data_IF_267040408759
#
_entry.id   IF_267040408759
#
_cell.length_a   1.000
_cell.length_b   1.000
_cell.length_c   1.000
_cell.angle_alpha   90.00
_cell.angle_beta   90.00
_cell.angle_gamma   90.00
#
_symmetry.space_group_name_H-M   'P 1'
#
loop_
_entity.id
_entity.type
_entity.pdbx_description
1 polymer ?
#
# COMPACT_ATOMS: atom_id res chain seq x y z
N UNK A 1 -24.95 -23.14 9.12
CA UNK A 1 -25.72 -21.88 9.06
C UNK A 1 -24.47 -20.76 9.53
N UNK A 2 -24.15 -19.37 8.88
CA UNK A 2 -22.83 -18.83 8.68
C UNK A 2 -22.85 -17.78 9.96
N UNK A 3 -21.62 -18.05 10.85
CA UNK A 3 -22.03 -16.97 11.58
C UNK A 3 -21.61 -15.47 11.50
N UNK A 4 -22.46 -14.69 10.92
CA UNK A 4 -22.38 -13.26 10.25
C UNK A 4 -21.25 -12.26 10.85
N UNK A 5 -22.43 -12.62 12.13
CA UNK A 5 -22.17 -11.56 13.17
C UNK A 5 -20.02 -11.17 13.58
N UNK A 6 -19.65 -12.32 12.90
CA UNK A 6 -18.22 -12.08 13.38
C UNK A 6 -17.37 -11.20 12.02
N UNK A 7 -18.13 -10.88 10.57
CA UNK A 7 -17.50 -10.77 9.53
C UNK A 7 -17.10 -9.45 9.45
N UNK A 8 -15.78 -8.60 8.61
CA UNK A 8 -15.40 -7.24 8.27
C UNK A 8 -16.31 -6.91 7.79
N UNK A 9 -17.68 -7.43 6.80
CA UNK A 9 -18.03 -6.93 5.91
C UNK A 9 -19.24 -5.91 6.59
N UNK A 10 -19.63 -6.28 8.32
CA UNK A 10 -20.40 -5.31 8.77
C UNK A 10 -20.11 -3.97 9.37
N UNK A 11 -18.58 -3.98 8.74
CA UNK A 11 -17.37 -2.63 9.34
C UNK A 11 -17.84 -1.67 7.55
N UNK A 12 -18.26 -2.11 7.08
CA UNK A 12 -18.75 -1.55 5.65
C UNK A 12 -20.32 -1.50 4.80
N UNK A 13 -20.17 -0.35 4.23
CA UNK A 13 -21.98 -0.25 3.38
C UNK A 13 -22.31 -1.81 2.76
N UNK A 14 -23.28 -1.91 2.31
CA UNK A 14 -24.33 -1.19 3.20
C UNK A 14 -24.67 -1.60 4.29
N UNK A 15 -23.76 -2.56 5.07
CA UNK A 15 -24.37 -3.20 6.40
C UNK A 15 -23.71 -1.85 7.41
N UNK A 16 -22.72 -1.46 7.54
CA UNK A 16 -22.36 -0.49 8.55
C UNK A 16 -22.58 0.84 8.36
N UNK A 17 -22.96 1.65 9.08
CA UNK A 17 -23.00 3.15 9.30
C UNK A 17 -21.83 3.83 9.07
N UNK A 18 -22.32 5.16 7.65
CA UNK A 18 -21.23 6.20 7.06
C UNK A 18 -21.79 7.34 7.88
N UNK A 19 -20.44 8.21 7.81
CA UNK A 19 -20.63 9.49 8.68
C UNK A 19 -20.09 10.34 7.52
N UNK A 20 -20.64 11.49 7.42
CA UNK A 20 -21.13 12.42 5.92
C UNK A 20 -19.25 12.97 5.66
N UNK A 21 -18.61 13.86 4.44
CA UNK A 21 -17.31 14.03 4.53
C UNK A 21 -17.30 15.26 5.17
N UNK A 22 -16.13 15.63 5.65
CA UNK A 22 -16.08 17.08 5.99
C UNK A 22 -14.96 17.76 5.52
N UNK A 23 -14.37 17.28 4.32
CA UNK A 23 -13.75 18.12 3.16
C UNK A 23 -12.07 18.67 4.13
N UNK A 24 -12.29 17.93 4.98
CA UNK A 24 -10.93 18.46 5.87
C UNK A 24 -9.80 17.13 5.28
N UNK A 25 -8.79 16.92 5.51
CA UNK A 25 -7.97 16.34 5.41
C UNK A 25 -7.68 14.71 6.38
N UNK A 26 -8.21 13.80 5.83
CA UNK A 26 -7.63 13.02 6.78
C UNK A 26 -6.33 12.40 8.17
N UNK A 27 -6.08 12.10 8.78
CA UNK A 27 -5.17 11.59 9.29
C UNK A 27 -4.86 9.76 8.73
N UNK A 28 -3.96 9.51 8.24
CA UNK A 28 -3.50 8.17 7.58
C UNK A 28 -2.41 7.40 8.08
N UNK A 29 -2.57 6.41 8.52
CA UNK A 29 -0.91 5.52 8.81
C UNK A 29 -0.79 4.69 8.00
N UNK A 30 -0.34 5.10 6.78
CA UNK A 30 -0.03 4.09 5.57
C UNK A 30 1.23 2.98 6.14
N UNK A 31 0.86 2.28 6.78
CA UNK A 31 1.91 1.22 6.86
C UNK A 31 2.06 0.35 5.80
N UNK A 32 3.32 0.59 5.25
CA UNK A 32 3.78 -0.51 4.26
C UNK A 32 4.43 -1.49 4.48
N UNK A 33 4.03 -2.74 3.85
CA UNK A 33 4.40 -4.02 4.59
C UNK A 33 5.15 -5.31 3.42
N UNK A 34 6.10 -5.82 4.26
CA UNK A 34 6.39 -6.49 3.37
C UNK A 34 6.42 -8.30 4.06
N UNK A 35 6.07 -8.61 3.16
CA UNK A 35 5.73 -10.71 3.49
C UNK A 35 7.07 -11.23 4.29
N UNK A 36 6.78 -11.93 5.15
CA UNK A 36 7.71 -13.23 5.54
C UNK A 36 7.99 -14.32 4.62
N UNK A 37 9.32 -14.22 4.16
CA UNK A 37 9.39 -15.15 3.37
C UNK A 37 11.44 -15.47 3.43
N UNK A 38 11.93 -16.13 2.76
CA UNK A 38 13.03 -16.68 2.59
C UNK A 38 14.22 -15.60 2.35
N UNK A 39 13.95 -14.36 1.88
CA UNK A 39 14.83 -13.21 1.21
C UNK A 39 16.12 -12.88 2.34
N UNK A 40 16.99 -13.01 2.22
CA UNK A 40 18.31 -12.41 3.04
C UNK A 40 18.08 -10.92 3.91
N UNK A 41 18.80 -10.84 4.57
CA UNK A 41 18.54 -9.74 5.54
C UNK A 41 19.51 -8.73 5.00
N UNK A 42 20.62 -8.98 4.15
CA UNK A 42 21.13 -7.59 3.08
C UNK A 42 20.44 -7.27 2.08
N UNK A 43 19.34 -8.11 1.76
CA UNK A 43 18.42 -7.63 0.09
C UNK A 43 17.42 -7.38 0.76
N UNK A 44 16.41 -7.27 1.40
CA UNK A 44 15.63 -7.25 2.27
C UNK A 44 15.49 -6.88 4.19
N UNK A 45 15.13 -5.63 4.67
CA UNK A 45 14.93 -5.42 6.21
C UNK A 45 14.35 -6.61 6.35
N UNK A 46 14.55 -6.96 7.85
CA UNK A 46 13.68 -7.46 8.89
C UNK A 46 12.87 -6.32 10.04
N UNK A 47 12.09 -6.72 11.12
CA UNK A 47 12.40 -6.02 12.22
C UNK A 47 12.56 -6.73 12.87
N UNK A 48 13.22 -6.43 14.23
CA UNK A 48 13.56 -7.46 15.19
C UNK A 48 11.98 -7.97 16.06
N UNK A 49 12.01 -9.91 16.02
CA UNK A 49 11.43 -10.51 16.47
C UNK A 49 10.19 -10.32 15.73
N UNK A 50 9.83 -10.20 14.26
CA UNK A 50 9.21 -10.90 12.94
C UNK A 50 10.11 -11.88 12.30
N UNK A 51 9.18 -12.56 11.90
CA UNK A 51 9.35 -13.93 11.15
C UNK A 51 9.46 -15.08 12.21
N UNK A 52 8.21 -15.03 12.81
CA UNK A 52 8.09 -16.07 13.95
C UNK A 52 7.86 -17.80 13.16
N UNK A 53 8.03 -18.18 14.25
CA UNK A 53 8.24 -20.17 13.90
C UNK A 53 6.65 -20.25 14.36
N UNK A 54 6.27 -21.42 14.59
CA UNK A 54 5.07 -22.06 14.58
C UNK A 54 4.48 -22.41 16.47
N UNK A 55 6.22 -22.03 16.85
CA UNK A 55 5.86 -21.99 17.96
C UNK A 55 6.31 -20.90 19.39
N UNK A 56 6.39 -19.54 18.28
CA UNK A 56 6.37 -18.07 18.69
C UNK A 56 7.57 -17.38 19.09
N UNK A 57 8.66 -18.07 18.57
CA UNK A 57 9.98 -18.30 18.30
C UNK A 57 10.48 -17.21 17.12
N UNK A 58 11.23 -16.06 17.11
CA UNK A 58 11.53 -15.29 15.98
C UNK A 58 12.96 -16.66 15.00
N UNK A 59 12.33 -17.02 14.31
CA UNK A 59 13.42 -17.45 13.47
C UNK A 59 14.83 -16.72 12.86
N UNK A 60 15.99 -16.86 12.95
CA UNK A 60 17.15 -16.49 12.97
C UNK A 60 17.43 -17.11 11.31
N UNK A 61 17.51 -16.39 10.42
CA UNK A 61 18.11 -16.68 8.84
C UNK A 61 16.92 -17.09 8.06
N UNK A 62 15.68 -16.54 8.31
CA UNK A 62 15.03 -17.51 7.46
C UNK A 62 15.65 -18.07 6.17
N UNK A 63 16.24 -17.71 5.34
CA UNK A 63 17.52 -17.59 3.95
C UNK A 63 17.76 -19.27 4.07
N UNK A 64 17.77 -19.64 5.48
CA UNK A 64 18.94 -20.87 5.57
C UNK A 64 17.64 -21.96 6.41
N UNK A 65 16.30 -21.34 6.64
CA UNK A 65 15.28 -22.06 7.46
C UNK A 65 14.37 -21.89 7.12
N UNK A 66 13.63 -21.44 5.91
CA UNK A 66 12.35 -21.38 5.29
C UNK A 66 11.42 -22.32 5.98
N UNK A 67 11.55 -23.50 6.15
CA UNK A 67 10.45 -24.36 6.13
C UNK A 67 10.49 -23.92 8.11
N UNK A 68 10.80 -23.48 8.59
CA UNK A 68 10.77 -22.93 10.25
C UNK A 68 9.52 -21.93 10.15
N UNK A 69 9.54 -21.04 9.16
CA UNK A 69 8.54 -20.25 9.48
C UNK A 69 7.11 -20.55 9.73
N UNK A 70 6.00 -20.07 10.67
CA UNK A 70 5.01 -20.01 10.95
C UNK A 70 4.09 -19.73 10.05
N UNK A 71 3.88 -19.25 9.00
CA UNK A 71 3.20 -18.74 7.71
C UNK A 71 3.34 -19.85 6.76
N UNK A 72 4.33 -19.57 6.07
CA UNK A 72 4.41 -20.47 4.70
C UNK A 72 6.32 -20.37 4.52
N UNK A 73 6.69 -21.55 4.28
CA UNK A 73 8.29 -21.46 3.94
C UNK A 73 8.99 -22.08 2.48
N UNK A 74 7.68 -22.48 2.18
CA UNK A 74 7.94 -22.91 0.31
C UNK A 74 7.74 -21.61 -0.33
N UNK A 75 8.77 -21.20 -1.26
CA UNK A 75 8.94 -20.03 -1.71
C UNK A 75 8.32 -19.79 -2.88
N UNK A 76 7.39 -21.23 -3.29
CA UNK A 76 6.66 -21.67 -4.20
C UNK A 76 5.22 -21.07 -4.04
N UNK A 77 4.71 -21.06 -2.73
CA UNK A 77 3.25 -20.70 -2.46
C UNK A 77 3.34 -19.59 -1.57
N UNK A 78 4.46 -19.09 -0.83
CA UNK A 78 4.64 -18.57 0.46
C UNK A 78 4.27 -16.90 0.08
N UNK A 79 3.73 -16.21 -1.40
CA UNK A 79 3.31 -15.01 -2.00
C UNK A 79 1.77 -15.38 -1.90
N UNK A 80 1.17 -16.46 -1.70
CA UNK A 80 -0.33 -16.51 -2.15
C UNK A 80 -0.98 -16.83 -0.83
N UNK A 81 -0.17 -17.71 0.11
CA UNK A 81 -0.53 -17.92 1.43
C UNK A 81 -0.25 -16.52 2.36
N UNK A 82 0.62 -15.66 1.65
CA UNK A 82 0.70 -14.84 2.59
C UNK A 82 -0.51 -13.64 2.28
N UNK A 83 -1.02 -13.50 0.71
CA UNK A 83 -1.85 -12.62 0.73
C UNK A 83 -3.11 -13.12 0.90
N UNK A 84 -3.04 -14.34 1.25
CA UNK A 84 -4.48 -14.84 1.79
C UNK A 84 -4.51 -14.92 3.17
N UNK A 85 -3.47 -15.09 4.03
CA UNK A 85 -3.21 -14.67 5.59
C UNK A 85 -3.78 -13.21 5.70
N UNK A 86 -3.47 -12.48 5.31
CA UNK A 86 -3.25 -11.39 5.24
C UNK A 86 -5.00 -10.47 4.93
N UNK A 87 -5.55 -10.86 3.91
CA UNK A 87 -6.58 -10.72 3.60
C UNK A 87 -7.65 -11.64 4.57
N UNK A 88 -7.87 -12.92 4.80
CA UNK A 88 -8.42 -13.71 5.18
C UNK A 88 -8.79 -13.76 6.77
N UNK A 89 -7.76 -13.67 7.19
CA UNK A 89 -7.31 -13.82 8.63
C UNK A 89 -6.81 -12.34 9.58
N UNK A 90 -5.92 -11.90 8.84
CA UNK A 90 -5.76 -10.62 9.65
C UNK A 90 -6.16 -9.16 9.50
N UNK A 91 -7.13 -8.95 8.66
CA UNK A 91 -7.81 -7.89 8.32
C UNK A 91 -9.19 -7.76 9.37
N UNK A 92 -9.89 -9.14 9.16
CA UNK A 92 -11.19 -9.36 10.04
C UNK A 92 -10.95 -9.53 11.10
N UNK A 93 -9.50 -10.09 11.99
CA UNK A 93 -9.33 -10.14 13.40
C UNK A 93 -8.65 -8.58 13.72
N UNK A 94 -8.19 -7.23 12.85
CA UNK A 94 -8.24 -6.20 12.70
C UNK A 94 -9.69 -5.50 13.06
N UNK A 95 -10.38 -5.43 12.27
CA UNK A 95 -11.64 -5.23 12.33
C UNK A 95 -12.90 -5.92 14.04
N UNK A 96 -12.21 -6.56 14.21
CA UNK A 96 -12.96 -7.46 15.21
C UNK A 96 -13.23 -6.98 16.48
N UNK A 97 -13.68 -6.22 17.03
CA UNK A 97 -14.42 -5.41 18.43
C UNK A 97 -14.12 -6.73 19.73
N UNK A 98 -13.14 -6.96 20.15
CA UNK A 98 -13.24 -8.30 21.50
C UNK A 98 -14.10 -6.78 22.40
N UNK A 99 -14.25 -8.04 23.73
CA UNK A 99 -14.68 -7.33 25.24
C UNK A 99 -13.92 -6.46 25.69
N UNK A 100 -14.06 -5.09 25.77
CA UNK A 100 -12.83 -4.14 26.54
C UNK A 100 -12.09 -3.34 25.20
N UNK A 101 -12.22 -3.94 23.86
CA UNK A 101 -11.70 -3.33 22.84
C UNK A 101 -12.87 -2.34 21.58
N UNK A 102 -12.44 -1.33 20.89
CA UNK A 102 -12.98 -0.91 20.11
C UNK A 102 -12.16 -0.49 18.65
N UNK A 103 -12.12 -0.64 17.30
CA UNK A 103 -12.19 -0.14 16.54
C UNK A 103 -12.58 1.17 15.81
N UNK A 104 -13.89 1.64 16.76
CA UNK A 104 -14.94 2.89 16.30
C UNK A 104 -14.49 3.70 15.83
N UNK A 105 -12.92 4.37 15.81
CA UNK A 105 -11.98 5.46 15.44
C UNK A 105 -11.26 5.04 14.18
N UNK A 106 -11.09 3.95 14.03
CA UNK A 106 -11.31 3.64 12.55
C UNK A 106 -11.96 3.98 11.32
N UNK A 107 -11.53 5.10 10.76
CA UNK A 107 -12.89 5.66 9.78
C UNK A 107 -13.01 4.77 8.47
N UNK A 108 -11.52 4.41 7.95
CA UNK A 108 -11.73 3.61 6.83
C UNK A 108 -10.29 2.84 7.19
N UNK A 109 -10.31 1.54 6.65
CA UNK A 109 -8.94 0.30 6.85
C UNK A 109 -8.85 -0.77 5.52
N UNK A 110 -8.23 -0.17 4.36
CA UNK A 110 -7.82 -0.87 3.49
C UNK A 110 -6.62 -1.61 3.08
N UNK A 111 -6.66 -2.74 2.86
CA UNK A 111 -5.57 -3.42 2.58
C UNK A 111 -5.18 -3.56 0.89
N UNK A 112 -3.90 -2.51 0.65
CA UNK A 112 -3.58 -2.68 -0.49
C UNK A 112 -2.52 -3.63 -0.89
N UNK A 113 -2.65 -4.83 -1.75
CA UNK A 113 -1.71 -5.89 -2.20
C UNK A 113 -0.92 -5.32 -3.40
N UNK A 114 -0.07 -5.72 -3.28
CA UNK A 114 0.81 -5.31 -4.57
C UNK A 114 0.20 -6.33 -5.21
N UNK A 115 0.50 -6.79 -7.14
CA UNK A 115 0.20 -7.13 -7.88
C UNK A 115 1.20 -7.89 -8.24
N UNK A 116 2.15 -9.37 -8.18
CA UNK A 116 2.86 -9.23 -9.00
C UNK A 116 3.40 -9.01 -10.82
N UNK A 117 2.21 -9.61 -11.33
CA UNK A 117 2.04 -9.06 -12.98
C UNK A 117 1.34 -7.73 -13.24
N UNK A 118 1.22 -6.89 -12.73
CA UNK A 118 0.94 -5.61 -12.76
C UNK A 118 2.52 -4.71 -12.51
N UNK A 119 2.46 -4.07 -13.46
CA UNK A 119 3.26 -2.72 -13.76
C UNK A 119 3.83 -2.08 -12.33
N UNK A 120 5.28 -1.80 -12.70
CA UNK A 120 5.97 -1.58 -11.51
C UNK A 120 7.19 -0.47 -12.20
N UNK A 121 7.44 0.03 -11.47
CA UNK A 121 9.02 1.08 -11.68
C UNK A 121 10.31 0.45 -12.17
N UNK A 122 10.25 -0.91 -11.33
CA UNK A 122 11.17 -2.05 -11.83
C UNK A 122 10.83 -2.12 -13.26
N UNK A 123 10.05 -2.59 -13.78
CA UNK A 123 9.67 -3.30 -15.13
C UNK A 123 8.10 -2.70 -15.53
N UNK A 124 8.21 -1.55 -15.86
CA UNK A 124 7.67 -0.37 -16.23
C UNK A 124 6.73 -0.75 -17.97
N UNK A 125 5.45 -0.90 -18.51
CA UNK A 125 4.69 -0.62 -19.86
C UNK A 125 5.55 0.36 -21.02
N UNK A 126 5.46 0.06 -22.14
CA UNK A 126 4.80 -0.98 -22.70
C UNK A 126 6.05 -2.21 -22.97
N UNK A 127 5.24 -3.10 -22.47
CA UNK A 127 5.44 -4.69 -22.89
C UNK A 127 6.14 -4.87 -24.27
N UNK A 128 7.10 -5.59 -24.45
CA UNK A 128 7.59 -5.71 -26.17
C UNK A 128 7.63 -7.37 -25.79
N UNK A 129 7.22 -7.91 -27.40
CA UNK A 129 7.86 -9.11 -27.50
C UNK A 129 8.91 -9.54 -28.19
N UNK A 130 9.34 -10.37 -27.08
CA UNK A 130 10.79 -10.52 -27.57
C UNK A 130 11.29 -11.54 -28.98
N UNK A 131 11.78 -10.14 -29.76
CA UNK A 131 12.08 -10.83 -31.23
C UNK A 131 13.29 -10.83 -31.65
N UNK A 132 13.67 -11.64 -31.87
CA UNK A 132 15.21 -11.39 -32.87
C UNK A 132 15.10 -10.76 -34.01
N UNK A 133 16.48 -10.28 -34.15
CA UNK A 133 17.05 -9.86 -35.83
C UNK A 133 16.27 -9.96 -36.85
N UNK A 134 15.58 -11.30 -36.89
CA UNK A 134 14.40 -11.37 -38.09
C UNK A 134 13.16 -10.90 -37.77
N UNK A 135 12.86 -10.47 -36.95
CA UNK A 135 11.36 -10.12 -36.09
C UNK A 135 10.60 -11.67 -35.82
N UNK A 136 11.31 -12.55 -35.32
CA UNK A 136 10.77 -13.82 -34.68
C UNK A 136 10.60 -14.27 -33.76
N UNK A 137 9.91 -14.83 -33.14
CA UNK A 137 10.38 -15.16 -31.65
C UNK A 137 11.14 -15.88 -31.13
N UNK A 138 12.11 -15.80 -30.59
CA UNK A 138 12.93 -16.81 -30.25
C UNK A 138 12.76 -18.12 -29.82
N UNK A 139 13.50 -19.25 -30.56
CA UNK A 139 13.20 -21.22 -30.55
C UNK A 139 13.71 -21.39 -28.75
N UNK A 140 15.02 -20.33 -28.37
CA UNK A 140 15.51 -20.95 -26.79
C UNK A 140 14.57 -20.06 -25.88
N UNK A 141 13.24 -19.74 -25.43
CA UNK A 141 12.55 -18.83 -24.65
C UNK A 141 13.25 -19.38 -23.38
N UNK A 142 13.84 -19.97 -22.27
CA UNK A 142 14.67 -20.80 -21.43
C UNK A 142 15.65 -19.75 -21.18
N UNK A 143 16.39 -19.26 -22.18
CA UNK A 143 17.59 -18.64 -22.04
C UNK A 143 17.32 -16.66 -21.96
N UNK A 144 16.42 -16.22 -22.70
CA UNK A 144 15.76 -15.01 -22.50
C UNK A 144 15.04 -14.35 -21.26
N UNK A 145 14.70 -15.68 -20.45
CA UNK A 145 13.77 -15.16 -19.05
C UNK A 145 14.36 -13.46 -18.43
N UNK A 146 13.43 -12.69 -18.57
CA UNK A 146 14.46 -11.35 -17.83
C UNK A 146 14.09 -11.58 -16.33
N UNK A 147 15.42 -10.89 -15.59
CA UNK A 147 15.29 -10.68 -14.18
C UNK A 147 14.13 -10.04 -13.76
N UNK A 148 13.64 -11.09 -12.82
CA UNK A 148 12.38 -10.51 -11.67
C UNK A 148 13.01 -9.38 -10.82
N UNK A 149 12.17 -8.26 -11.12
CA UNK A 149 12.70 -7.37 -9.97
C UNK A 149 11.43 -6.63 -9.07
N UNK A 150 11.36 -7.29 -8.25
CA UNK A 150 10.18 -6.85 -7.28
C UNK A 150 10.42 -5.42 -6.36
N UNK A 151 9.18 -4.87 -6.15
CA UNK A 151 9.22 -3.70 -5.65
C UNK A 151 9.73 -4.10 -3.84
N UNK A 152 10.03 -3.27 -3.22
CA UNK A 152 10.72 -3.50 -1.70
C UNK A 152 9.19 -3.38 -0.83
N UNK A 153 8.18 -3.30 -0.84
CA UNK A 153 7.04 -3.28 -0.35
C UNK A 153 5.66 -4.72 -1.38
N UNK A 154 5.54 -4.94 -0.63
CA UNK A 154 4.71 -6.21 -0.79
C UNK A 154 3.31 -5.83 -0.54
N UNK A 155 2.78 -4.58 0.22
CA UNK A 155 1.63 -4.33 0.50
C UNK A 155 1.36 -2.81 1.15
N UNK A 156 0.55 -2.14 1.62
CA UNK A 156 0.29 -1.18 2.27
C UNK A 156 -1.13 -1.33 3.24
N UNK A 157 -1.46 -1.46 4.51
CA UNK A 157 -1.97 -0.89 5.00
C UNK A 157 -2.85 0.65 5.25
N UNK A 158 -3.50 0.91 4.47
CA UNK A 158 -4.44 2.11 4.39
C UNK A 158 -5.01 2.65 5.70
N UNK A 159 -4.58 2.82 6.43
CA UNK A 159 -5.65 3.21 7.58
C UNK A 159 -5.94 4.61 8.01
N UNK A 160 -7.06 4.90 7.91
CA UNK A 160 -7.69 6.42 8.01
C UNK A 160 -8.58 6.93 9.64
N UNK A 161 -8.10 8.16 9.47
CA UNK A 161 -8.82 8.49 10.93
C UNK A 161 -9.43 10.05 11.28
N UNK A 162 -10.13 10.85 11.98
CA UNK A 162 -10.75 11.77 12.02
C UNK A 162 -9.24 12.27 12.39
N UNK A 163 -8.58 12.46 13.53
CA UNK A 163 -7.30 13.01 13.82
C UNK A 163 -6.32 11.99 13.99
N UNK A 164 -5.39 13.00 14.96
CA UNK A 164 -3.97 12.36 15.56
C UNK A 164 -4.11 11.15 16.29
N UNK A 165 -4.79 11.83 17.73
CA UNK A 165 -5.14 11.51 18.53
C UNK A 165 -5.69 10.22 18.83
N UNK A 166 -6.67 9.83 17.65
CA UNK A 166 -7.39 8.24 17.32
C UNK A 166 -6.33 7.65 17.06
N UNK A 167 -5.25 7.53 16.42
CA UNK A 167 -4.37 6.49 16.19
C UNK A 167 -3.80 5.94 17.81
N UNK A 168 -3.61 7.16 18.50
CA UNK A 168 -3.76 6.10 20.05
C UNK A 168 -4.88 5.74 20.46
N UNK A 169 -5.89 6.33 20.62
CA UNK A 169 -6.70 6.23 21.20
C UNK A 169 -7.11 4.24 20.58
N UNK A 170 -6.87 3.84 19.13
CA UNK A 170 -7.08 2.97 18.61
C UNK A 170 -5.77 1.65 19.02
N UNK A 171 -4.59 2.42 18.58
CA UNK A 171 -3.69 0.79 18.70
C UNK A 171 -2.69 0.70 20.37
N UNK A 172 -3.26 1.99 21.26
CA UNK A 172 -2.84 1.74 22.79
C UNK A 172 -3.65 0.68 23.31
N UNK A 173 -4.79 0.50 22.50
CA UNK A 173 -5.64 -1.31 23.44
C UNK A 173 -4.52 -1.86 23.27
N UNK A 174 -5.25 -3.31 24.69
CA UNK A 174 -4.25 -4.37 24.98
C UNK A 174 -4.77 -5.09 23.48
N UNK A 175 -5.81 -5.29 23.01
CA UNK A 175 -5.70 -5.91 21.74
C UNK A 175 -4.88 -5.62 20.56
N UNK A 176 -4.42 -4.75 20.24
CA UNK A 176 -3.48 -4.14 19.21
C UNK A 176 -1.74 -4.55 19.39
N UNK A 177 -1.70 -4.74 20.57
CA UNK A 177 0.05 -5.51 21.08
C UNK A 177 -0.22 -6.70 20.99
N UNK A 178 -1.07 -7.07 22.03
CA UNK A 178 -0.91 -8.47 22.69
C UNK A 178 -1.94 -9.35 21.06
N UNK A 179 -2.31 -9.25 19.99
CA UNK A 179 -3.06 -9.80 19.20
C UNK A 179 -2.67 -9.79 17.79
N UNK A 180 -2.82 -8.24 17.32
CA UNK A 180 -2.36 -7.56 16.23
C UNK A 180 -0.63 -7.36 15.89
N UNK A 181 -0.11 -6.72 16.30
CA UNK A 181 1.15 -6.75 16.50
C UNK A 181 1.77 -8.39 16.56
N UNK A 182 1.60 -9.09 17.31
CA UNK A 182 1.79 -10.23 17.42
C UNK A 182 1.64 -11.03 16.04
N UNK A 183 0.56 -11.17 15.46
CA UNK A 183 -0.05 -11.45 14.24
C UNK A 183 0.87 -11.00 12.90
N UNK A 184 0.97 -9.73 13.16
CA UNK A 184 2.27 -8.98 12.13
C UNK A 184 3.61 -9.16 12.40
N UNK A 185 3.82 -9.55 13.40
CA UNK A 185 5.52 -10.12 13.35
C UNK A 185 5.65 -11.75 12.76
N UNK A 186 4.11 -12.21 12.84
CA UNK A 186 3.79 -13.81 12.35
C UNK A 186 3.66 -13.54 10.38
N UNK A 187 3.44 -12.89 10.19
CA UNK A 187 3.04 -12.27 8.74
C UNK A 187 3.81 -11.73 7.68
N UNK A 188 4.53 -10.55 8.66
CA UNK A 188 5.10 -9.76 7.79
C UNK A 188 6.97 -9.39 8.44
N UNK A 189 8.08 -9.45 7.82
CA UNK A 189 8.74 -9.12 7.98
C UNK A 189 9.30 -8.02 8.50
N UNK A 190 8.58 -7.13 8.01
CA UNK A 190 9.13 -5.42 8.06
C UNK A 190 7.69 -4.61 8.25
N UNK A 191 7.45 -3.80 9.00
CA UNK A 191 6.33 -2.88 8.73
C UNK A 191 6.63 -1.23 9.07
N UNK A 192 6.23 -0.53 8.11
CA UNK A 192 6.05 1.09 8.58
C UNK A 192 4.99 1.82 9.29
N UNK A 193 5.42 2.78 10.11
CA UNK A 193 4.56 3.05 10.93
C UNK A 193 4.09 4.72 11.19
N UNK A 194 4.48 5.26 10.14
CA UNK A 194 4.38 6.42 9.71
C UNK A 194 2.97 7.38 9.99
N UNK A 195 2.72 8.65 9.83
CA UNK A 195 1.60 9.38 10.20
C UNK A 195 1.48 9.91 8.87
N UNK A 196 0.32 10.11 8.20
CA UNK A 196 0.27 11.17 6.86
C UNK A 196 -0.71 11.97 7.01
N UNK A 197 -0.71 12.88 6.25
CA UNK A 197 -2.00 13.58 5.96
C UNK A 197 -2.92 13.64 4.74
N UNK A 198 -3.88 13.16 4.44
CA UNK A 198 -4.48 13.14 3.45
C UNK A 198 -5.14 13.68 2.57
N UNK A 199 -4.75 13.92 1.39
CA UNK A 199 -5.27 15.19 0.25
C UNK A 199 -5.81 14.47 -0.71
N UNK A 200 -7.27 13.98 -0.84
CA UNK A 200 -8.20 13.74 -1.98
C UNK A 200 -8.12 14.55 -3.14
N UNK A 201 -7.71 14.61 -4.01
CA UNK A 201 -7.60 15.34 -5.43
C UNK A 201 -8.46 15.32 -6.35
N UNK A 202 -9.17 13.68 -6.59
CA UNK A 202 -10.00 13.08 -7.66
C UNK A 202 -10.80 11.70 -6.35
N UNK A 203 -12.18 12.49 -5.76
CA UNK A 203 -12.81 11.56 -5.16
C UNK A 203 -13.45 10.11 -5.94
N UNK A 204 -13.22 9.34 -4.68
CA UNK A 204 -13.84 7.93 -4.82
C UNK A 204 -15.64 7.91 -4.85
N UNK A 205 -16.42 8.11 -5.98
CA UNK A 205 -17.62 7.67 -5.84
C UNK A 205 -18.15 6.84 -5.03
N UNK A 206 -17.51 5.49 -4.72
CA UNK A 206 -17.50 4.48 -3.67
C UNK A 206 -16.53 3.96 -2.81
N UNK A 207 -15.74 4.03 -2.71
CA UNK A 207 -14.43 3.78 -2.27
C UNK A 207 -14.25 2.21 -1.86
N UNK A 208 -14.92 1.93 -3.19
CA UNK A 208 -14.16 0.56 -3.88
C UNK A 208 -13.89 0.12 -5.39
N UNK A 209 -12.37 1.03 -5.76
CA UNK A 209 -11.73 0.73 -6.51
C UNK A 209 -10.76 -0.39 -6.61
N UNK A 210 -10.93 -1.45 -7.57
CA UNK A 210 -10.55 -2.55 -7.50
C UNK A 210 -8.68 -2.76 -7.58
N UNK A 211 -8.29 -1.59 -8.31
CA UNK A 211 -6.70 -1.41 -8.82
C UNK A 211 -6.59 -0.04 -8.29
N UNK A 212 -5.16 0.10 -7.52
CA UNK A 212 -4.32 0.83 -7.03
C UNK A 212 -2.86 1.19 -8.02
N UNK A 213 -2.52 2.26 -8.05
CA UNK A 213 -1.04 2.65 -8.50
C UNK A 213 -0.60 3.26 -7.22
N UNK A 214 -0.19 2.82 -6.58
CA UNK A 214 0.82 3.14 -5.52
C UNK A 214 2.44 4.10 -5.78
N UNK A 215 2.68 5.10 -5.70
CA UNK A 215 3.84 5.57 -5.69
C UNK A 215 4.61 5.84 -4.68
N UNK A 216 5.47 5.86 -4.09
CA UNK A 216 6.29 6.07 -2.84
C UNK A 216 7.37 6.98 -3.54
N UNK A 217 7.17 8.20 -2.67
CA UNK A 217 8.24 9.55 -2.87
C UNK A 217 8.76 9.51 -2.24
N UNK A 218 10.36 9.37 -2.21
CA UNK A 218 11.14 10.17 -1.52
C UNK A 218 12.04 11.17 -1.97
N UNK A 219 12.32 12.80 -1.93
CA UNK A 219 12.55 13.58 -1.38
C UNK A 219 13.72 14.12 -2.74
N UNK A 220 14.37 14.94 -3.38
CA UNK A 220 15.58 15.04 -3.75
C UNK A 220 16.43 15.09 -2.01
N UNK A 221 17.72 15.52 -2.47
CA UNK A 221 17.94 15.72 -1.36
C UNK A 221 18.50 17.48 -0.83
N UNK A 222 18.43 18.26 -1.60
CA UNK A 222 18.20 19.65 -1.82
C UNK A 222 16.93 20.25 -1.40
N UNK A 223 16.03 19.55 -1.18
CA UNK A 223 14.51 19.85 -1.04
C UNK A 223 14.54 19.48 0.60
N UNK A 224 13.44 20.25 0.92
CA UNK A 224 13.17 20.48 2.53
C UNK A 224 11.84 19.50 2.72
N UNK A 225 11.51 18.87 3.48
CA UNK A 225 10.60 18.07 3.33
C UNK A 225 9.34 19.14 2.83
N UNK A 226 8.75 20.53 3.62
CA UNK A 226 8.24 20.84 3.13
C UNK A 226 7.91 21.84 2.22
N UNK A 227 8.80 22.10 1.71
CA UNK A 227 9.29 22.35 0.02
C UNK A 227 8.70 21.29 -1.19
N UNK A 228 8.89 19.85 -0.52
CA UNK A 228 8.82 18.68 -1.66
C UNK A 228 7.30 18.75 -1.45
N UNK A 229 6.40 18.28 -0.41
CA UNK A 229 5.22 18.28 -0.30
C UNK A 229 4.73 19.56 -1.01
N UNK A 230 5.12 20.89 -0.70
CA UNK A 230 4.05 21.86 -1.26
C UNK A 230 3.81 22.03 -2.76
N UNK A 231 5.38 21.63 -3.44
CA UNK A 231 5.71 21.35 -4.58
C UNK A 231 4.84 20.36 -5.11
N UNK A 232 4.61 18.71 -4.29
CA UNK A 232 3.77 17.91 -4.92
C UNK A 232 2.35 18.38 -4.88
N UNK A 233 1.78 18.90 -4.07
CA UNK A 233 0.56 19.14 -3.69
C UNK A 233 -0.04 20.34 -5.11
N UNK A 234 0.51 21.77 -4.76
CA UNK A 234 0.47 22.44 -5.73
C UNK A 234 0.79 22.43 -6.87
N UNK A 235 1.99 22.16 -7.80
CA UNK A 235 2.56 22.43 -8.45
C UNK A 235 2.24 21.03 -9.36
N UNK A 236 2.85 19.53 -9.00
CA UNK A 236 2.38 18.00 -9.47
C UNK A 236 1.54 18.06 -9.62
N UNK A 237 0.55 18.21 -8.18
CA UNK A 237 -1.32 17.51 -8.62
C UNK A 237 -1.81 18.10 -9.91
N UNK A 238 -1.48 19.70 -9.63
CA UNK A 238 -1.67 20.30 -11.49
C UNK A 238 -1.71 20.17 -12.75
N UNK A 239 -0.51 19.54 -12.68
CA UNK A 239 0.11 18.81 -14.15
C UNK A 239 -0.92 17.41 -14.19
N UNK A 240 -1.14 16.84 -12.71
CA UNK A 240 -1.74 15.24 -13.10
C UNK A 240 -3.31 15.32 -13.58
N UNK A 241 -3.84 16.51 -12.76
CA UNK A 241 -5.13 16.72 -13.39
C UNK A 241 -5.54 17.56 -14.19
N UNK A 242 -4.40 18.66 -15.16
CA UNK A 242 -4.94 18.91 -16.54
C UNK A 242 -4.56 17.89 -17.53
N UNK A 243 -4.41 17.05 -17.40
CA UNK A 243 -3.94 15.69 -18.31
C UNK A 243 -5.39 15.07 -18.73
N UNK A 244 -6.29 14.99 -19.71
CA UNK A 244 -6.83 13.94 -20.49
C UNK A 244 -7.55 12.51 -19.60
N UNK A 245 -6.09 11.79 -20.20
CA UNK A 245 -5.74 10.51 -19.57
C UNK A 245 -6.31 10.32 -18.03
N UNK A 246 -5.87 11.22 -16.89
CA UNK A 246 -6.25 11.56 -15.67
C UNK A 246 -7.88 11.39 -15.28
N UNK A 247 -8.25 12.48 -16.06
CA UNK A 247 -10.16 12.49 -16.45
C UNK A 247 -10.87 11.16 -16.50
N UNK A 248 -9.85 10.67 -17.45
CA UNK A 248 -10.89 10.00 -18.35
C UNK A 248 -10.47 8.15 -17.40
N UNK A 249 -9.47 7.70 -16.94
CA UNK A 249 -8.82 6.49 -16.74
C UNK A 249 -8.73 6.38 -14.76
N UNK A 250 -8.91 7.68 -14.35
CA UNK A 250 -8.45 7.55 -13.24
C UNK A 250 -9.88 7.83 -12.16
N UNK A 251 -10.27 7.03 -11.21
CA UNK A 251 -11.43 6.97 -10.31
C UNK A 251 -11.14 8.02 -9.50
N UNK A 252 -9.67 7.59 -8.79
CA UNK A 252 -9.14 8.16 -7.30
C UNK A 252 -7.98 8.83 -7.56
N UNK A 253 -7.87 10.01 -7.01
CA UNK A 253 -6.68 10.42 -6.87
C UNK A 253 -6.18 10.86 -4.92
N UNK A 254 -5.21 10.67 -4.75
CA UNK A 254 -4.93 10.81 -3.29
C UNK A 254 -3.75 10.77 -3.25
N UNK A 255 -3.37 11.86 -2.31
CA UNK A 255 -1.40 12.61 -2.03
C UNK A 255 -1.67 12.01 -0.33
N UNK A 256 -0.50 10.99 0.57
CA UNK A 256 -0.49 11.04 1.72
C UNK A 256 0.99 12.02 1.53
N UNK A 257 0.28 13.07 2.79
CA UNK A 257 2.30 13.83 3.10
C UNK A 257 2.47 13.24 4.27
N UNK A 258 3.32 12.93 4.74
CA UNK A 258 4.37 12.55 6.39
C UNK A 258 4.31 13.83 7.16
N UNK A 259 3.79 13.61 7.86
CA UNK A 259 3.80 14.27 9.03
C UNK A 259 4.71 14.04 10.50
N UNK A 260 5.17 12.83 10.22
CA UNK A 260 6.06 12.38 11.22
C UNK A 260 5.87 10.63 11.63
N UNK A 261 5.77 10.05 12.68
CA UNK A 261 5.67 8.67 13.23
C UNK A 261 5.66 9.21 14.64
N UNK A 262 4.46 7.75 15.22
CA UNK A 262 4.39 7.70 16.80
C UNK A 262 5.57 6.66 17.31
N UNK A 263 6.54 6.33 16.82
CA UNK A 263 7.67 5.60 17.17
C UNK A 263 8.54 5.39 15.90
N UNK A 264 9.80 4.74 16.26
CA UNK A 264 11.42 5.14 15.49
C UNK A 264 11.27 4.19 14.69
N UNK A 265 10.87 4.35 13.18
CA UNK A 265 10.73 3.98 12.03
C UNK A 265 11.77 4.28 10.79
N UNK A 266 12.75 3.65 11.03
CA UNK A 266 14.28 4.21 10.20
C UNK A 266 13.61 3.72 8.76
N UNK A 267 12.87 2.92 8.08
CA UNK A 267 12.45 2.50 6.81
C UNK A 267 11.51 3.53 6.27
N UNK A 268 10.57 4.22 7.16
CA UNK A 268 9.38 4.77 7.02
C UNK A 268 9.68 5.86 6.95
N UNK A 269 11.05 6.79 8.08
CA UNK A 269 11.11 8.03 8.18
C UNK A 269 11.70 8.49 6.65
N UNK A 270 12.01 8.04 5.70
CA UNK A 270 12.81 7.85 4.16
C UNK A 270 11.63 8.48 3.28
N UNK A 271 9.83 8.04 3.59
CA UNK A 271 8.80 8.50 2.67
C UNK A 271 8.50 9.68 2.91
N UNK A 272 8.82 10.56 2.14
CA UNK A 272 8.29 11.79 2.12
C UNK A 272 6.83 12.21 1.45
N UNK A 273 6.42 11.38 0.62
CA UNK A 273 4.70 11.39 0.54
C UNK A 273 4.56 10.13 -0.22
N UNK A 274 3.22 9.75 -0.37
CA UNK A 274 2.88 8.10 -1.26
C UNK A 274 1.44 9.35 -2.40
N UNK A 275 1.80 8.83 -3.37
CA UNK A 275 0.30 9.43 -4.36
C UNK A 275 -0.33 7.68 -4.13
N UNK A 276 -1.60 7.79 -4.22
CA UNK A 276 -2.61 6.40 -4.75
C UNK A 276 -3.58 7.23 -5.42
N UNK A 277 -3.77 6.78 -7.24
CA UNK A 277 -4.15 6.47 -8.07
C UNK A 277 -4.95 5.73 -7.92
N UNK A 278 -6.71 5.40 -8.15
CA UNK A 278 -7.06 4.21 -8.71
C UNK A 278 -7.95 4.15 -9.58
N UNK A 279 -8.05 3.24 -10.40
CA UNK A 279 -8.59 2.63 -11.73
C UNK A 279 -9.27 1.69 -11.58
N UNK A 280 -10.59 1.63 -12.77
CA UNK A 280 -11.41 0.44 -12.95
C UNK A 280 -10.92 -0.93 -12.98
N UNK A 281 -9.61 -1.31 -13.57
CA UNK A 281 -9.20 -2.32 -13.61
C UNK A 281 -8.08 -2.68 -14.20
N UNK A 282 -7.13 -3.32 -14.56
CA UNK A 282 -4.93 -3.24 -14.69
C UNK A 282 -4.83 -2.27 -16.08
N UNK A 283 -6.24 -2.96 -17.45
CA UNK A 283 -5.37 -2.47 -18.26
C UNK A 283 -5.75 -0.83 -18.06
N UNK A 284 -6.42 -0.18 -17.74
CA UNK A 284 -6.57 1.84 -17.35
C UNK A 284 -5.22 2.31 -16.82
N UNK A 285 -4.54 1.36 -16.07
CA UNK A 285 -3.16 1.41 -15.32
C UNK A 285 -2.20 1.50 -16.52
N UNK A 286 -2.65 0.36 -17.41
CA UNK A 286 -1.35 0.39 -18.06
C UNK A 286 -1.64 1.24 -19.00
N UNK A 287 -2.90 1.29 -19.93
CA UNK A 287 -3.20 2.43 -20.75
C UNK A 287 -2.53 4.09 -20.33
N UNK A 288 -3.25 4.36 -18.88
CA UNK A 288 -2.90 5.24 -18.38
C UNK A 288 -1.03 5.58 -18.46
N UNK A 289 -0.16 4.66 -18.06
CA UNK A 289 1.23 4.76 -17.87
C UNK A 289 1.69 4.91 -19.20
N UNK A 290 1.18 3.95 -20.05
CA UNK A 290 1.96 4.52 -21.48
C UNK A 290 1.13 5.67 -22.64
N UNK A 291 0.34 6.19 -21.78
CA UNK A 291 -0.80 7.29 -22.45
C UNK A 291 0.27 8.77 -22.85
N UNK A 292 0.55 9.44 -23.93
CA UNK A 292 1.02 10.57 -23.94
C UNK A 292 1.30 11.39 -22.91
N UNK A 293 0.29 11.93 -22.41
CA UNK A 293 -0.32 13.00 -21.34
C UNK A 293 1.26 12.17 -20.12
N UNK A 294 1.13 11.01 -19.73
CA UNK A 294 2.03 10.26 -18.57
C UNK A 294 2.99 11.54 -18.55
N UNK A 295 3.92 11.59 -19.91
CA UNK A 295 5.15 12.01 -20.01
C UNK A 295 5.15 13.58 -19.34
N UNK A 296 4.34 13.89 -19.57
CA UNK A 296 4.25 15.37 -18.53
C UNK A 296 4.12 15.33 -17.03
N UNK A 297 3.80 14.13 -16.63
CA UNK A 297 3.27 13.62 -15.90
C UNK A 297 4.23 13.49 -14.56
N UNK A 298 5.52 12.08 -15.44
CA UNK A 298 6.35 11.44 -15.21
C UNK A 298 7.18 12.90 -15.18
N UNK A 299 7.92 13.69 -15.71
CA UNK A 299 8.86 14.22 -15.89
C UNK A 299 8.66 15.48 -14.93
N UNK A 300 7.36 16.08 -14.52
CA UNK A 300 6.82 16.86 -13.35
C UNK A 300 7.78 16.01 -11.56
N UNK A 301 6.65 14.48 -12.26
CA UNK A 301 7.65 13.55 -11.16
C UNK A 301 9.19 13.77 -10.84
N UNK A 302 9.82 13.18 -12.05
CA UNK A 302 11.13 13.32 -11.36
C UNK A 302 11.79 14.80 -11.13
N UNK A 303 11.48 15.20 -11.20
CA UNK A 303 11.83 17.01 -10.90
C UNK A 303 11.62 17.03 -9.30
N UNK A 304 11.06 16.32 -8.71
CA UNK A 304 10.83 16.13 -6.85
C UNK A 304 11.32 14.75 -6.95
N UNK A 305 11.09 13.67 -6.98
CA UNK A 305 12.09 12.23 -7.37
C UNK A 305 13.42 12.14 -6.35
N UNK A 306 13.71 12.01 -5.43
CA UNK A 306 14.86 11.17 -4.96
C UNK A 306 14.91 9.89 -4.85
N UNK A 307 16.50 9.48 -4.56
CA UNK A 307 16.96 8.35 -5.26
C UNK A 307 15.89 7.03 -3.96
N UNK A 308 15.10 6.09 -4.34
CA UNK A 308 14.74 5.11 -3.75
C UNK A 308 13.19 5.14 -3.72
N UNK A 309 12.58 6.64 -4.43
CA UNK A 309 11.02 6.53 -4.86
C UNK A 309 10.93 5.40 -5.76
N UNK A 310 9.34 4.94 -5.65
CA UNK A 310 9.33 3.47 -6.32
C UNK A 310 7.89 3.55 -6.51
N UNK A 311 7.54 2.65 -7.96
CA UNK A 311 6.02 2.52 -7.65
C UNK A 311 5.44 0.96 -8.14
N UNK A 312 4.52 0.22 -7.79
CA UNK A 312 4.19 -0.59 -8.14
C UNK A 312 2.39 -0.60 -8.26
N UNK A 313 1.57 -1.44 -9.03
CA UNK A 313 0.05 -1.23 -9.01
C UNK A 313 -0.25 -2.68 -7.88
N UNK A 314 -1.50 -2.53 -7.14
CA UNK A 314 -2.12 -3.57 -6.45
C UNK A 314 -3.54 -3.88 -6.44
N UNK A 315 -3.81 -4.60 -5.56
CA UNK A 315 -5.69 -4.78 -5.48
C UNK A 315 -6.10 -4.18 -4.23
N UNK A 316 -6.58 -3.50 -4.09
CA UNK A 316 -7.70 -3.02 -3.16
C UNK A 316 -8.70 -4.14 -2.21
N UNK A 317 -8.44 -3.51 -0.85
CA UNK A 317 -9.77 -5.25 -0.29
C UNK A 317 -9.91 -3.87 0.89
N UNK A 318 -11.22 -3.23 0.85
CA UNK A 318 -11.59 -2.28 1.95
C UNK A 318 -12.04 -3.55 2.85
N UNK A 319 -11.52 -3.31 4.45
CA UNK A 319 -12.14 -4.49 5.66
C UNK A 319 -13.18 -3.28 6.12
N UNK A 320 -12.39 -2.29 6.88
CA UNK A 320 -13.29 -0.84 7.37
C UNK A 320 -13.91 0.02 6.49
N UNK A 321 -15.13 0.56 6.42
CA UNK A 321 -15.64 1.98 5.70
C UNK A 321 -16.72 2.35 6.26
N UNK A 322 -16.29 3.32 7.32
CA UNK A 322 -17.57 4.10 7.69
C UNK A 322 -17.20 5.97 6.93
N UNK A 323 -17.09 5.82 5.72
CA UNK A 323 -17.24 6.78 5.70
C UNK A 323 -18.16 6.68 3.95
N UNK A 324 -19.04 8.18 3.84
CA UNK A 324 -19.99 8.27 3.19
C UNK A 324 -19.40 8.74 1.70
N UNK A 325 -19.78 8.79 -0.13
CA UNK A 325 -18.66 9.22 -0.68
C UNK A 325 -18.11 10.52 -0.44
N UNK A 326 -16.30 10.65 -1.40
CA UNK A 326 -15.39 11.57 -0.88
C UNK A 326 -16.02 12.53 -1.75
N UNK A 327 -15.16 13.26 -0.94
CA UNK A 327 -15.24 14.85 -1.72
C UNK A 327 -14.03 15.40 -1.88
N UNK A 328 -13.41 16.10 -2.69
CA UNK A 328 -12.30 16.82 -2.66
C UNK A 328 -12.13 17.73 -1.45
N UNK A 329 -10.47 17.32 -1.08
CA UNK A 329 -9.94 18.26 0.15
C UNK A 329 -9.77 19.77 -0.37
N UNK A 330 -10.28 20.58 0.30
CA UNK A 330 -9.64 21.92 0.27
C UNK A 330 -8.19 22.13 0.51
N UNK A 331 -7.12 22.15 -1.11
CA UNK A 331 -6.13 22.43 -0.53
C UNK A 331 -5.57 24.17 -0.13
N UNK A 332 -4.93 24.24 1.39
CA UNK A 332 -4.74 25.33 1.74
C UNK A 332 -3.42 25.93 2.19
#
# INVERSE_FOLDING_TARGET
>A
MTDFDRTDNLHRPPLGKTQPPTGKPLIVTPTFVSRVDDTPRSERPQDSGSAKSRHGHEVHLPNWRAGALALEGDPNIALEHWDEYWRKVHGPKFAWDEPGSSSAKVLRYDQVHRIASGPSSGFPPPYRAMVDESGRLPSDPWKRVPEFRRPRWDGLAYIAYADQDDIEATLGQDKFAKRIIADEQTAFRMVTREITREHILIPSERHRDPISLVKIHMRRPELSREAFQARLLDDHADVVLAQGATGELVRRYAQLHNIGSTQADPEGSKIDAISILSFACMNDVEDYLVHADHAAIETSEQALAGKGSEWWTALNYSVINRLAPEIATTRS
#
